data_IF_400252210117
#
_entry.id   IF_400252210117
#
_cell.length_a   1.000
_cell.length_b   1.000
_cell.length_c   1.000
_cell.angle_alpha   90.00
_cell.angle_beta   90.00
_cell.angle_gamma   90.00
#
_symmetry.space_group_name_H-M   'P 1'
#
loop_
_entity.id
_entity.type
_entity.pdbx_description
1 polymer ?
#
# COMPACT_ATOMS: atom_id res chain seq x y z
N UNK A 1 7.05 11.39 -11.28
CA UNK A 1 6.85 10.25 -12.23
C UNK A 1 6.35 9.70 -10.54
N UNK A 2 5.44 8.57 -11.30
CA UNK A 2 4.70 7.94 -10.38
C UNK A 2 5.37 6.68 -9.22
N UNK A 3 5.65 6.15 -8.60
CA UNK A 3 6.16 4.90 -7.75
C UNK A 3 5.15 4.15 -7.03
N UNK A 4 5.06 3.13 -7.61
CA UNK A 4 3.93 1.94 -7.75
C UNK A 4 4.54 0.78 -6.92
N UNK A 5 3.83 0.22 -5.89
CA UNK A 5 3.75 -0.56 -5.03
C UNK A 5 2.61 -1.74 -5.37
N UNK A 6 2.99 -3.40 -5.53
CA UNK A 6 1.45 -4.20 -5.64
C UNK A 6 2.00 -5.43 -4.74
N UNK A 7 1.42 -5.86 -4.02
CA UNK A 7 1.14 -7.33 -3.81
C UNK A 7 0.62 -8.49 -4.06
N UNK A 8 1.12 -8.95 -5.01
CA UNK A 8 0.96 -10.45 -5.77
C UNK A 8 0.56 -11.84 -5.14
N UNK A 9 0.78 -11.73 -3.99
CA UNK A 9 1.14 -13.19 -3.15
C UNK A 9 0.08 -12.94 -1.99
N UNK A 10 -1.04 -11.93 -1.79
CA UNK A 10 -2.45 -12.10 -1.35
C UNK A 10 -3.22 -13.37 -0.88
N UNK A 11 -2.95 -13.75 -0.19
CA UNK A 11 -4.07 -15.22 0.45
C UNK A 11 -4.30 -14.59 2.39
N UNK A 12 -5.90 -14.40 1.90
CA UNK A 12 -6.17 -14.02 3.14
C UNK A 12 -7.51 -15.22 3.27
N UNK A 13 -7.00 -15.71 4.42
CA UNK A 13 -7.98 -17.17 4.68
C UNK A 13 -9.25 -16.66 5.05
N UNK A 14 -10.19 -17.59 5.03
CA UNK A 14 -11.78 -17.85 5.46
C UNK A 14 -11.39 -17.30 6.49
N UNK A 15 -12.52 -16.78 6.82
CA UNK A 15 -13.22 -16.08 8.19
C UNK A 15 -12.02 -15.03 9.20
N UNK A 16 -11.02 -15.20 8.24
CA UNK A 16 -9.89 -13.91 9.22
C UNK A 16 -10.42 -12.81 9.34
N UNK A 17 -9.94 -12.68 10.66
CA UNK A 17 -9.97 -11.24 11.90
C UNK A 17 -8.73 -10.55 11.54
N UNK A 18 -8.61 -9.33 10.97
CA UNK A 18 -7.19 -8.59 11.17
C UNK A 18 -6.22 -9.38 10.54
N UNK A 19 -6.12 -9.88 9.25
CA UNK A 19 -5.28 -10.66 8.52
C UNK A 19 -4.40 -9.46 7.87
N UNK A 20 -3.04 -10.18 8.39
CA UNK A 20 -2.05 -8.37 7.67
C UNK A 20 -1.37 -8.95 6.40
N UNK A 21 -0.68 -8.23 5.57
CA UNK A 21 -0.28 -8.51 4.12
C UNK A 21 0.69 -7.12 4.45
N UNK A 22 2.48 -7.59 4.59
CA UNK A 22 2.59 -6.73 4.93
C UNK A 22 4.50 -7.05 3.76
N UNK A 23 4.76 -5.99 3.04
CA UNK A 23 5.31 -5.75 1.66
C UNK A 23 6.84 -4.43 1.87
N UNK A 24 7.93 -4.53 1.24
CA UNK A 24 8.80 -3.26 1.70
C UNK A 24 9.70 -3.73 0.62
N UNK A 25 9.25 -2.01 -0.25
CA UNK A 25 10.08 -1.92 -1.44
C UNK A 25 10.91 -1.30 -1.36
N UNK A 26 12.15 -1.15 -1.90
CA UNK A 26 13.45 -0.39 -2.06
C UNK A 26 13.06 1.11 -2.94
N UNK A 27 13.18 2.01 -1.94
CA UNK A 27 13.25 3.50 -2.72
C UNK A 27 14.28 4.13 -3.21
N UNK A 28 14.69 4.74 -4.52
CA UNK A 28 15.26 5.05 -4.66
C UNK A 28 15.86 6.60 -3.81
N UNK A 29 17.09 6.01 -3.92
CA UNK A 29 18.08 7.14 -2.92
C UNK A 29 18.42 8.33 -3.53
N UNK A 30 17.53 9.78 -2.73
CA UNK A 30 17.59 10.62 -3.32
C UNK A 30 15.88 11.62 -3.65
N UNK A 31 15.40 10.70 -3.85
CA UNK A 31 13.82 10.77 -4.64
C UNK A 31 13.03 11.29 -3.19
N UNK A 32 12.23 11.91 -3.60
CA UNK A 32 11.44 12.89 -2.94
C UNK A 32 9.72 12.69 -3.17
N UNK A 33 9.01 13.07 -2.20
CA UNK A 33 7.61 12.43 -2.67
C UNK A 33 6.94 13.98 -2.08
N UNK A 34 5.84 14.06 -3.41
CA UNK A 34 5.41 15.19 -2.66
C UNK A 34 3.85 14.62 -2.71
N UNK A 35 3.41 13.47 -2.37
CA UNK A 35 2.15 12.78 -2.06
C UNK A 35 2.36 11.41 -2.11
N UNK A 36 1.81 10.69 -0.95
CA UNK A 36 1.65 9.03 -1.08
C UNK A 36 -0.34 8.56 -0.73
N UNK A 37 -0.27 7.95 -1.19
CA UNK A 37 -1.90 6.87 -1.09
C UNK A 37 -1.25 5.25 -1.13
N UNK A 38 -2.31 4.91 -0.83
CA UNK A 38 -2.51 3.35 -0.68
C UNK A 38 -4.02 3.28 -1.23
N UNK A 39 -4.21 2.12 -1.85
CA UNK A 39 -4.99 1.25 -2.96
C UNK A 39 -5.31 -0.41 -2.08
N UNK A 40 -6.75 -0.91 -1.85
CA UNK A 40 -7.05 -1.68 -1.45
C UNK A 40 -8.80 -2.57 -1.80
N UNK A 41 -8.71 -2.90 -1.47
CA UNK A 41 -10.58 -3.50 -1.81
C UNK A 41 -11.21 -3.63 -0.72
N UNK A 42 -12.39 -4.22 -0.92
CA UNK A 42 -13.29 -3.84 0.51
C UNK A 42 -13.29 -4.78 1.85
N UNK A 43 -12.23 -6.15 1.73
CA UNK A 43 -12.15 -6.72 2.93
C UNK A 43 -11.19 -5.97 3.62
N UNK A 44 -10.48 -4.74 3.10
CA UNK A 44 -9.00 -4.17 3.67
C UNK A 44 -10.04 -3.00 4.69
N UNK A 45 -9.72 -3.17 5.99
CA UNK A 45 -10.01 -2.04 7.24
C UNK A 45 -8.92 -1.46 7.43
N UNK A 46 -7.44 -1.15 7.21
CA UNK A 46 -6.70 -0.86 7.65
C UNK A 46 -5.35 -0.43 6.38
N UNK A 47 -5.07 0.74 6.08
CA UNK A 47 -3.85 0.44 5.19
C UNK A 47 -2.60 1.69 5.73
N UNK A 48 -1.25 1.24 5.74
CA UNK A 48 -0.62 1.98 5.84
C UNK A 48 0.70 2.32 5.53
N UNK A 49 1.55 3.02 5.34
CA UNK A 49 3.47 3.42 4.82
C UNK A 49 4.12 3.34 6.05
N UNK A 50 5.02 2.87 5.94
CA UNK A 50 6.16 3.37 7.16
C UNK A 50 7.72 3.56 6.30
N UNK A 51 8.14 4.12 7.16
CA UNK A 51 9.98 4.30 6.62
C UNK A 51 10.45 4.20 7.90
N UNK A 52 11.28 2.32 8.37
CA UNK A 52 11.54 2.11 9.45
C UNK A 52 10.46 1.24 10.11
N UNK A 53 10.22 1.99 11.11
CA UNK A 53 9.90 2.62 12.50
C UNK A 53 8.76 3.45 12.30
N UNK A 54 9.05 4.66 11.95
CA UNK A 54 8.28 5.69 11.48
C UNK A 54 7.24 5.80 10.71
N UNK A 55 5.86 5.49 11.22
CA UNK A 55 4.50 6.18 10.10
C UNK A 55 5.03 7.51 9.48
N UNK A 56 4.62 6.96 8.07
CA UNK A 56 4.23 7.68 7.09
C UNK A 56 3.01 8.08 6.41
N UNK A 57 2.33 7.48 6.84
CA UNK A 57 0.61 7.82 6.23
C UNK A 57 -0.36 6.14 6.81
N UNK A 58 -1.16 6.13 7.38
CA UNK A 58 -2.36 5.32 8.03
C UNK A 58 -3.43 6.19 7.49
N UNK A 59 -4.34 4.67 7.25
CA UNK A 59 -5.65 4.78 6.52
C UNK A 59 -6.55 3.57 7.42
N UNK A 60 -7.33 4.13 8.29
CA UNK A 60 -8.05 2.70 8.92
C UNK A 60 -10.11 3.43 8.72
N UNK A 61 -10.68 2.64 8.56
CA UNK A 61 -12.12 2.41 8.93
C UNK A 61 -13.11 1.60 8.29
N UNK A 62 -14.27 1.67 7.95
CA UNK A 62 -15.46 0.53 7.18
C UNK A 62 -14.84 0.99 5.98
N UNK A 63 -14.54 2.12 5.45
CA UNK A 63 -15.49 2.61 3.92
C UNK A 63 -13.93 2.97 3.70
N UNK A 64 -12.39 3.12 4.34
CA UNK A 64 -11.14 3.77 4.00
C UNK A 64 -11.12 3.02 2.49
N UNK A 65 -11.13 1.50 2.67
CA UNK A 65 -10.83 1.06 1.09
C UNK A 65 -11.50 1.57 -0.23
N UNK A 66 -13.08 2.05 0.44
CA UNK A 66 -13.48 3.08 -0.80
C UNK A 66 -13.11 4.55 -1.06
N UNK A 67 -12.59 5.13 0.25
CA UNK A 67 -12.27 6.74 -0.27
C UNK A 67 -10.98 6.67 0.36
N UNK A 68 -9.61 6.15 -0.41
CA UNK A 68 -8.15 6.14 0.09
C UNK A 68 -8.06 7.80 0.36
N UNK A 69 -7.60 7.78 1.83
CA UNK A 69 -6.72 8.87 2.10
C UNK A 69 -5.68 9.34 1.05
N UNK A 70 -4.78 10.87 1.40
CA UNK A 70 -3.57 10.52 0.88
C UNK A 70 -2.35 11.55 1.88
N UNK A 71 -1.43 11.59 1.66
CA UNK A 71 -0.28 12.57 2.94
C UNK A 71 0.40 13.36 1.57
N UNK A 72 0.08 14.74 1.38
CA UNK A 72 0.79 15.59 0.79
C UNK A 72 1.74 16.30 1.53
N UNK A 73 2.40 16.86 0.82
CA UNK A 73 4.17 17.86 1.13
C UNK A 73 4.14 18.72 0.24
N UNK A 74 2.90 19.78 0.51
CA UNK A 74 2.73 20.63 -0.89
C UNK A 74 3.78 21.86 -0.91
N UNK A 75 4.96 21.54 -0.10
CA UNK A 75 6.21 22.47 0.08
C UNK A 75 7.37 22.18 0.39
N UNK A 76 8.14 22.43 0.49
CA UNK A 76 10.09 21.76 0.92
C UNK A 76 9.81 22.19 2.59
N UNK A 77 10.41 20.96 3.28
CA UNK A 77 11.08 19.69 2.43
C UNK A 77 10.14 18.93 2.15
N UNK A 78 9.90 18.12 0.71
CA UNK A 78 9.04 17.11 0.52
C UNK A 78 10.00 15.71 1.24
N UNK A 79 9.15 14.90 1.29
CA UNK A 79 9.55 13.71 2.32
C UNK A 79 10.40 12.87 1.62
N UNK A 80 11.38 12.45 1.93
CA UNK A 80 12.83 11.59 1.72
C UNK A 80 12.72 10.21 2.79
N UNK A 81 12.21 8.59 2.19
CA UNK A 81 12.61 7.82 3.40
C UNK A 81 13.87 7.48 3.60
N UNK A 82 14.13 8.34 4.63
CA UNK A 82 15.77 7.44 5.83
C UNK A 82 15.64 6.26 5.84
N UNK A 83 15.10 5.28 5.30
CA UNK A 83 15.74 3.87 5.19
C UNK A 83 15.83 3.87 4.17
N UNK A 84 15.32 4.74 2.98
CA UNK A 84 15.36 4.17 1.14
C UNK A 84 14.20 2.58 1.23
N UNK A 85 13.51 3.08 2.35
CA UNK A 85 12.11 1.61 1.97
C UNK A 85 11.18 2.18 2.32
N UNK A 86 10.26 1.77 1.42
CA UNK A 86 8.60 2.14 2.24
C UNK A 86 8.24 0.47 2.15
N UNK A 87 7.91 0.37 3.56
CA UNK A 87 7.20 -1.02 3.87
C UNK A 87 5.91 -0.47 3.88
N UNK A 88 4.63 -1.39 3.17
CA UNK A 88 3.05 -0.96 3.28
C UNK A 88 2.89 -2.56 3.40
N UNK A 89 1.12 -1.83 4.27
CA UNK A 89 0.68 -2.55 5.24
C UNK A 89 -0.83 -2.76 4.76
N UNK A 90 -1.67 -3.77 4.61
CA UNK A 90 -2.88 -3.80 4.65
C UNK A 90 -3.55 -4.74 5.59
N UNK A 91 -4.48 -4.13 6.30
CA UNK A 91 -5.36 -5.15 7.16
C UNK A 91 -6.31 -5.47 6.77
N UNK A 92 -7.07 -6.52 6.93
CA UNK A 92 -8.05 -7.41 6.29
C UNK A 92 -9.08 -7.94 7.19
N UNK A 93 -10.54 -7.91 7.02
CA UNK A 93 -11.05 -8.78 7.66
C UNK A 93 -12.06 -9.52 6.28
N UNK A 94 -11.95 -10.70 6.94
CA UNK A 94 -12.98 -11.40 5.71
C UNK A 94 -13.80 -12.27 6.52
N UNK A 95 -14.55 -11.12 6.84
CA UNK A 95 -16.04 -11.78 7.71
C UNK A 95 -17.59 -11.36 7.04
N UNK A 96 -16.81 -10.78 5.78
CA UNK A 96 -18.83 -10.44 4.55
C UNK A 96 -19.33 -11.40 3.73
N UNK A 97 -19.15 -11.06 2.59
CA UNK A 97 -19.89 -11.97 1.86
C UNK A 97 -18.90 -13.40 1.29
N UNK A 98 -17.52 -12.96 1.42
CA UNK A 98 -16.48 -14.06 0.95
C UNK A 98 -15.75 -15.01 1.80
N UNK A 99 -16.69 -14.62 3.27
CA UNK A 99 -15.82 -15.46 4.37
C UNK A 99 -15.27 -16.67 4.29
N UNK A 100 -16.40 -17.39 3.57
CA UNK A 100 -16.41 -18.99 3.22
C UNK A 100 -15.22 -19.04 1.96
N UNK A 101 -14.43 -18.60 1.49
CA UNK A 101 -13.44 -18.60 0.62
C UNK A 101 -12.57 -17.95 0.51
N UNK A 102 -11.03 -18.91 0.15
CA UNK A 102 -10.11 -17.68 0.62
C UNK A 102 -9.63 -16.57 -0.42
N UNK A 103 -9.85 -15.63 -0.09
CA UNK A 103 -8.92 -14.20 -0.55
C UNK A 103 -7.92 -13.66 -1.43
N UNK A 104 -7.79 -14.06 -2.53
CA UNK A 104 -6.29 -13.79 -3.14
C UNK A 104 -6.35 -12.94 -3.74
N UNK A 105 -5.18 -11.98 -4.64
CA UNK A 105 -5.20 -10.41 -5.26
C UNK A 105 -5.74 -11.02 -6.66
N UNK A 106 -5.87 -9.48 -6.75
CA UNK A 106 -7.05 -9.59 -8.30
C UNK A 106 -7.72 -8.24 -8.39
N UNK A 107 -8.17 -8.22 -9.36
CA UNK A 107 -8.77 -6.81 -10.06
C UNK A 107 -10.72 -6.83 -9.48
N UNK A 108 -11.42 -7.71 -9.08
CA UNK A 108 -11.96 -7.59 -8.53
C UNK A 108 -12.37 -7.09 -7.41
N UNK A 109 -12.88 -5.70 -6.90
CA UNK A 109 -13.23 -5.30 -5.04
C UNK A 109 -14.45 -6.11 -4.77
N UNK A 110 -15.13 -6.87 -5.75
CA UNK A 110 -16.17 -7.86 -4.91
C UNK A 110 -15.32 -9.14 -4.21
N UNK A 111 -14.39 -9.81 -5.15
CA UNK A 111 -13.73 -11.12 -4.75
C UNK A 111 -12.88 -10.82 -3.98
N UNK A 112 -11.84 -9.99 -4.92
CA UNK A 112 -10.55 -10.23 -4.75
C UNK A 112 -10.11 -8.95 -3.87
N UNK A 113 -8.38 -9.33 -3.46
CA UNK A 113 -8.03 -8.11 -2.70
C UNK A 113 -6.92 -7.17 -3.64
N UNK A 114 -6.35 -5.84 -3.30
CA UNK A 114 -5.43 -5.30 -3.34
C UNK A 114 -4.30 -5.11 -2.39
N UNK A 115 -3.22 -4.76 -2.47
CA UNK A 115 -2.07 -3.93 -0.90
C UNK A 115 -1.38 -3.21 -2.08
N UNK A 116 -1.59 -1.99 -2.17
CA UNK A 116 -0.54 -1.10 -2.51
C UNK A 116 -0.09 0.10 -2.03
N UNK A 117 1.02 0.94 -1.80
CA UNK A 117 1.53 2.09 -1.77
C UNK A 117 1.59 2.58 -3.04
N UNK A 118 1.37 3.71 -3.40
CA UNK A 118 1.49 4.47 -4.28
C UNK A 118 2.32 6.45 -4.18
N UNK A 119 2.28 6.76 -4.77
CA UNK A 119 2.93 8.15 -5.21
C UNK A 119 3.51 8.98 -5.79
N UNK A 120 4.10 10.12 -5.99
CA UNK A 120 4.46 10.39 -7.00
C UNK A 120 6.09 11.31 -6.14
N UNK A 121 7.16 11.20 -7.54
CA UNK A 121 8.18 10.90 -6.50
C UNK A 121 9.30 12.26 -7.69
N UNK A 122 10.15 12.71 -7.50
CA UNK A 122 10.99 13.29 -8.26
C UNK A 122 12.39 13.58 -7.37
N UNK A 123 14.01 14.09 -7.87
CA UNK A 123 14.11 13.79 -10.00
C UNK A 123 13.74 12.35 -10.18
N UNK A 124 12.79 12.11 -11.21
CA UNK A 124 12.61 10.80 -12.22
C UNK A 124 12.68 10.71 -12.98
N UNK A 125 13.40 10.42 -13.97
CA UNK A 125 13.41 9.79 -15.16
C UNK A 125 11.87 8.91 -16.07
N UNK A 126 11.01 8.21 -14.81
CA UNK A 126 10.50 7.42 -15.16
C UNK A 126 9.76 7.01 -14.48
N UNK A 127 8.39 6.32 -14.36
CA UNK A 127 7.91 5.47 -13.39
C UNK A 127 8.72 4.44 -12.63
N UNK A 128 8.11 4.28 -11.44
CA UNK A 128 9.08 2.84 -10.33
C UNK A 128 8.07 1.95 -10.38
N UNK A 129 8.06 0.61 -10.21
CA UNK A 129 7.36 -0.20 -9.87
C UNK A 129 8.18 -1.33 -9.00
N UNK A 130 7.46 -1.56 -7.96
CA UNK A 130 7.85 -2.81 -7.15
C UNK A 130 6.55 -3.98 -6.94
N UNK A 131 6.92 -4.92 -7.27
CA UNK A 131 5.64 -5.63 -7.24
C UNK A 131 6.59 -7.15 -6.04
N UNK A 132 5.65 -7.21 -4.98
CA UNK A 132 6.03 -8.65 -4.36
C UNK A 132 7.47 -8.31 -3.60
N UNK A 133 8.00 -7.00 -2.96
CA UNK A 133 8.96 -6.41 -2.55
C UNK A 133 10.53 -6.20 -3.36
N UNK A 134 10.09 -7.04 -4.72
CA UNK A 134 10.70 -7.18 -6.06
C UNK A 134 11.04 -5.52 -6.84
N UNK A 135 11.95 -4.98 -6.89
CA UNK A 135 12.49 -3.66 -7.85
C UNK A 135 12.55 -2.77 -6.17
N UNK A 136 12.60 -1.32 -7.31
CA UNK A 136 11.40 -0.72 -7.93
C UNK A 136 12.58 -1.24 -9.79
N UNK A 137 11.48 -1.26 -10.41
CA UNK A 137 12.11 -1.46 -12.10
C UNK A 137 12.26 -0.04 -12.94
#
# INVERSE_FOLDING_TARGET
AAYITYNQSIDIPKDAVGWEETQTCSVPTGAKFWTVSTHSHKQSVMTEIKDGTSMVFHSEGPDAWEHPGSKTWDAMPFYTFASNKLTYTCKYDNTGTNHNMVVEDGPSAQFNEMCMATGYIFPATKAKFCVDSLGPF
#
